data_IF_164026679291
#
_entry.id   IF_164026679291
#
_cell.length_a   1.000
_cell.length_b   1.000
_cell.length_c   1.000
_cell.angle_alpha   90.00
_cell.angle_beta   90.00
_cell.angle_gamma   90.00
#
_symmetry.space_group_name_H-M   'P 1'
#
loop_
_entity.id
_entity.type
_entity.pdbx_description
1 polymer ?
#
# COMPACT_ATOMS: atom_id res chain seq x y z
N UNK A 1 10.93 10.34 -10.87
CA UNK A 1 10.09 9.12 -10.42
C UNK A 1 8.96 9.69 -10.20
N UNK A 2 8.14 8.47 -10.50
CA UNK A 2 6.69 8.81 -10.54
C UNK A 2 5.79 7.75 -9.26
N UNK A 3 5.53 8.53 -9.03
CA UNK A 3 4.86 7.97 -7.35
C UNK A 3 3.25 7.92 -7.31
N UNK A 4 2.51 6.97 -7.06
CA UNK A 4 1.09 7.05 -6.63
C UNK A 4 0.61 6.86 -5.22
N UNK A 5 -0.08 7.46 -4.34
CA UNK A 5 -0.36 7.74 -3.11
C UNK A 5 -2.01 6.75 -3.37
N UNK A 6 -2.25 5.93 -2.41
CA UNK A 6 -3.44 5.65 -2.47
C UNK A 6 -4.15 5.40 -1.28
N UNK A 7 -5.11 6.34 -0.84
CA UNK A 7 -5.27 7.16 0.76
C UNK A 7 -7.03 6.51 0.43
N UNK A 8 -7.87 6.04 1.70
CA UNK A 8 -9.49 6.33 1.73
C UNK A 8 -9.75 5.15 2.95
N UNK A 9 -10.63 5.24 3.21
CA UNK A 9 -10.73 4.32 4.86
C UNK A 9 -10.86 3.14 4.70
N UNK A 10 -10.56 2.18 5.95
CA UNK A 10 -10.09 0.96 6.50
C UNK A 10 -11.88 0.64 5.52
N UNK A 11 -11.28 -0.77 4.64
CA UNK A 11 -11.90 -1.45 3.59
C UNK A 11 -12.68 -0.81 2.59
N UNK A 12 -12.28 0.01 2.32
CA UNK A 12 -12.34 0.77 0.85
C UNK A 12 -11.46 0.03 -0.66
N UNK A 13 -11.05 -0.76 0.13
CA UNK A 13 -10.43 -2.00 -1.26
C UNK A 13 -9.36 -1.32 -1.81
N UNK A 14 -8.47 -0.07 -0.81
CA UNK A 14 -6.95 0.29 -1.25
C UNK A 14 -6.07 -0.94 -1.99
N UNK A 15 -6.02 -1.98 -1.10
CA UNK A 15 -4.63 -2.69 -1.68
C UNK A 15 -5.35 -3.74 -2.67
N UNK A 16 -6.42 -3.48 -2.85
CA UNK A 16 -7.19 -4.24 -4.41
C UNK A 16 -6.78 -3.42 -5.40
N UNK A 17 -7.60 -1.59 -5.46
CA UNK A 17 -6.99 -0.88 -6.30
C UNK A 17 -5.40 -0.78 -6.36
N UNK A 18 -4.43 -1.09 -5.57
CA UNK A 18 -3.20 -0.74 -6.09
C UNK A 18 -2.26 -2.10 -6.83
N UNK A 19 -2.64 -3.43 -6.16
CA UNK A 19 -2.61 -3.78 -7.11
C UNK A 19 -2.51 -4.16 -8.71
N UNK A 20 -3.89 -3.79 -8.60
CA UNK A 20 -4.86 -4.00 -10.38
C UNK A 20 -3.54 -2.48 -11.05
N UNK A 21 -3.26 -1.11 -10.14
CA UNK A 21 -3.02 0.10 -11.03
C UNK A 21 -1.70 -0.50 -11.09
N UNK A 22 -0.81 -1.38 -10.16
CA UNK A 22 0.80 -1.77 -10.30
C UNK A 22 0.64 -2.65 -11.50
N UNK A 23 -0.12 -3.33 -11.55
CA UNK A 23 -0.04 -4.26 -13.11
C UNK A 23 -0.17 -3.53 -14.29
N UNK A 24 -1.12 -2.37 -14.55
CA UNK A 24 -1.33 -1.64 -15.75
C UNK A 24 -0.81 -0.41 -15.82
N UNK A 25 0.37 0.25 -15.05
CA UNK A 25 1.48 1.36 -15.11
C UNK A 25 2.58 0.51 -14.95
N UNK A 26 2.87 -0.34 -14.43
CA UNK A 26 4.33 -1.13 -13.78
C UNK A 26 5.30 -0.67 -12.62
N UNK A 27 4.18 0.45 -12.10
CA UNK A 27 4.97 0.67 -11.07
C UNK A 27 4.81 -0.19 -9.60
N UNK A 28 5.91 -0.30 -9.03
CA UNK A 28 5.97 -1.42 -7.51
C UNK A 28 5.25 -0.85 -6.62
N UNK A 29 4.34 -1.95 -6.54
CA UNK A 29 3.42 -1.60 -5.31
C UNK A 29 3.91 -1.97 -3.91
N UNK A 30 3.81 -0.90 -2.96
CA UNK A 30 4.75 -1.12 -1.68
C UNK A 30 3.23 -0.89 -0.72
N UNK A 31 3.10 -1.27 0.23
CA UNK A 31 2.05 -1.42 1.46
C UNK A 31 2.82 -0.50 2.58
N UNK A 32 2.71 1.04 2.51
CA UNK A 32 3.13 1.57 3.99
C UNK A 32 2.70 0.71 5.68
N UNK A 33 1.69 0.38 5.48
CA UNK A 33 1.56 -0.22 6.81
C UNK A 33 2.28 -1.38 6.99
N UNK A 34 2.30 -2.14 6.14
CA UNK A 34 3.40 -3.74 6.11
C UNK A 34 4.78 -3.20 6.06
N UNK A 35 5.30 -1.95 6.12
CA UNK A 35 6.96 -1.37 5.41
C UNK A 35 6.78 -1.07 6.93
N UNK A 36 6.02 0.16 7.66
CA UNK A 36 6.08 0.45 9.17
C UNK A 36 5.36 -0.03 10.08
N UNK A 37 4.46 -1.09 10.49
CA UNK A 37 4.57 -1.78 11.07
C UNK A 37 4.51 -3.48 11.17
N UNK A 38 4.70 -4.11 12.37
CA UNK A 38 5.15 -5.22 12.70
C UNK A 38 3.98 -5.85 12.91
N UNK A 39 3.38 -7.21 12.94
CA UNK A 39 2.34 -8.11 13.66
C UNK A 39 1.69 -7.34 14.67
N UNK A 40 0.95 -7.27 15.21
CA UNK A 40 0.11 -6.25 15.78
C UNK A 40 0.52 -4.93 16.49
N UNK A 41 0.33 -4.26 15.17
CA UNK A 41 0.92 -2.67 15.47
C UNK A 41 2.00 -2.58 16.16
N UNK A 42 3.23 -3.03 16.33
CA UNK A 42 4.15 -2.84 17.32
C UNK A 42 5.47 -2.22 15.79
N UNK A 43 5.53 -1.00 16.59
CA UNK A 43 6.64 -0.31 15.56
C UNK A 43 7.87 -1.30 15.60
N UNK A 44 8.29 -1.13 13.93
CA UNK A 44 9.86 -1.50 14.45
C UNK A 44 11.21 -0.50 14.67
N UNK A 45 12.02 -1.35 15.31
CA UNK A 45 12.99 -1.13 16.71
C UNK A 45 14.40 -0.58 15.55
#
# INVERSE_FOLDING_TARGET
MKKILVIGSSGAGKSTLSVRLGKITGIEVVHLDKLHWKPNWTEPS
#
